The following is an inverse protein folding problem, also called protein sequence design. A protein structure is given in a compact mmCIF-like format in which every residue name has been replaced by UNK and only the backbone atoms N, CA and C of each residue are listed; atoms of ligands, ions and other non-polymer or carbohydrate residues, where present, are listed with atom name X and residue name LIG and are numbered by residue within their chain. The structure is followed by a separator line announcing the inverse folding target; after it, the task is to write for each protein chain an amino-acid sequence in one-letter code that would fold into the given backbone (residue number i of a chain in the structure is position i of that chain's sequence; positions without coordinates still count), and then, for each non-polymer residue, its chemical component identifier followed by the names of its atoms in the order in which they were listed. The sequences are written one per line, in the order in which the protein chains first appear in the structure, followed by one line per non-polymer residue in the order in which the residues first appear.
data_IF_383723158841
#
_entry.id   IF_383723158841
#
_cell.length_a   1.000
_cell.length_b   1.000
_cell.length_c   1.000
_cell.angle_alpha   90.00
_cell.angle_beta   90.00
_cell.angle_gamma   90.00
#
_symmetry.space_group_name_H-M   'P 1'
#
loop_
_entity.id
_entity.type
_entity.pdbx_description
1 polymer ?
#
# COMPACT_ATOMS: atom_id res chain seq x y z
N UNK A 1 -1.45 19.77 17.69
CA UNK A 1 -1.29 18.32 16.84
C UNK A 1 -0.39 18.71 16.16
N UNK A 2 0.48 17.99 16.29
CA UNK A 2 1.46 18.42 15.13
C UNK A 2 1.16 17.16 13.84
N UNK A 3 0.98 17.13 12.58
CA UNK A 3 0.58 16.13 11.64
C UNK A 3 1.74 16.34 10.57
N UNK A 4 2.56 16.04 9.94
CA UNK A 4 3.52 15.30 9.23
C UNK A 4 2.62 14.03 8.01
N UNK A 5 2.88 14.95 7.01
CA UNK A 5 2.29 13.85 5.42
C UNK A 5 3.92 13.22 5.42
N UNK A 6 3.74 12.05 5.29
CA UNK A 6 4.92 11.59 4.71
C UNK A 6 4.42 10.24 3.19
N UNK A 7 5.38 9.94 2.90
CA UNK A 7 5.18 8.96 1.28
C UNK A 7 6.19 7.63 1.67
N UNK A 8 5.74 6.34 1.31
CA UNK A 8 6.36 5.30 0.77
C UNK A 8 6.00 5.24 -0.74
N UNK A 9 7.07 4.70 -1.24
CA UNK A 9 6.96 4.45 -2.83
C UNK A 9 6.15 2.93 -2.92
N UNK A 10 5.33 2.89 -4.36
CA UNK A 10 5.05 1.58 -4.66
C UNK A 10 5.96 1.47 -5.99
N UNK A 11 6.48 0.46 -5.86
CA UNK A 11 7.32 0.28 -7.62
C UNK A 11 7.05 -0.99 -7.81
N UNK A 12 7.50 -1.16 -9.33
CA UNK A 12 7.53 -2.22 -10.24
C UNK A 12 8.40 -2.70 -9.85
N UNK A 13 8.75 -4.25 -10.01
CA UNK A 13 10.37 -5.13 -9.81
C UNK A 13 10.92 -4.12 -11.07
N UNK A 14 11.33 -3.43 -11.80
CA UNK A 14 11.97 -3.26 -12.69
C UNK A 14 11.68 -1.26 -12.47
N UNK A 15 11.59 -0.77 -11.20
CA UNK A 15 11.83 -0.01 -10.50
C UNK A 15 10.68 1.05 -10.69
N UNK A 16 9.99 0.96 -11.56
CA UNK A 16 8.86 1.85 -11.97
C UNK A 16 8.40 2.55 -11.22
N UNK A 17 8.13 3.91 -10.69
CA UNK A 17 6.86 3.96 -9.60
C UNK A 17 5.44 3.97 -9.93
N UNK A 18 4.67 3.66 -9.32
CA UNK A 18 3.43 2.77 -9.59
C UNK A 18 2.29 3.84 -8.88
N UNK A 19 2.45 3.68 -7.14
CA UNK A 19 2.26 4.92 -6.76
C UNK A 19 2.65 5.21 -5.43
N UNK A 20 1.78 6.09 -4.43
CA UNK A 20 2.06 6.67 -3.03
C UNK A 20 1.44 5.95 -2.12
N UNK A 21 2.11 5.49 -0.81
CA UNK A 21 1.33 5.35 0.32
C UNK A 21 1.61 6.46 1.03
N UNK A 22 0.71 7.60 1.65
CA UNK A 22 0.86 8.44 2.65
C UNK A 22 0.79 7.63 4.05
N UNK A 23 1.69 8.33 4.89
CA UNK A 23 1.97 8.01 6.29
C UNK A 23 1.93 9.08 6.99
N UNK A 24 0.88 9.10 7.86
CA UNK A 24 0.62 10.32 8.59
C UNK A 24 1.25 10.07 10.51
N UNK A 25 2.61 11.09 10.00
CA UNK A 25 2.93 10.96 11.82
C UNK A 25 2.31 12.29 12.90
N UNK A 26 1.70 11.71 13.97
CA UNK A 26 1.04 12.50 14.48
C UNK A 26 1.61 12.63 16.15
N UNK A 27 1.86 13.87 16.14
CA UNK A 27 2.54 13.98 17.39
C UNK A 27 1.79 14.62 18.73
N UNK A 28 1.64 14.47 19.54
CA UNK A 28 0.56 15.06 20.74
C UNK A 28 1.15 14.37 21.94
N UNK A 29 1.72 15.83 22.85
CA UNK A 29 2.61 15.91 24.06
C UNK A 29 3.63 15.29 24.42
N UNK A 30 4.76 15.61 22.92
CA UNK A 30 5.61 15.32 23.05
C UNK A 30 6.41 13.73 22.05
N UNK A 31 5.05 13.16 22.03
CA UNK A 31 5.02 11.52 21.98
C UNK A 31 4.41 11.56 20.51
N UNK A 32 5.58 10.57 19.63
CA UNK A 32 5.53 10.74 18.14
C UNK A 32 4.48 9.23 18.14
N UNK A 33 3.57 9.65 17.07
CA UNK A 33 2.29 7.86 17.11
C UNK A 33 2.43 8.05 15.79
N UNK A 34 2.26 6.86 14.93
CA UNK A 34 2.39 6.73 13.34
C UNK A 34 1.12 5.56 13.28
N UNK A 35 0.99 6.30 12.24
CA UNK A 35 -0.56 5.60 11.92
C UNK A 35 -1.99 5.90 13.25
N UNK A 36 -1.87 6.79 13.59
CA UNK A 36 -2.97 6.89 14.19
C UNK A 36 -4.51 7.54 13.23
N UNK A 37 -5.41 6.71 13.13
CA UNK A 37 -6.30 7.58 12.05
C UNK A 37 -7.73 8.00 12.77
N UNK A 38 -7.15 9.47 12.94
CA UNK A 38 -8.21 10.63 13.59
C UNK A 38 -8.93 11.33 12.44
N UNK A 39 -9.88 11.78 12.49
CA UNK A 39 -10.70 12.64 11.14
C UNK A 39 -9.57 13.67 10.86
N UNK A 40 -9.12 14.53 11.94
CA UNK A 40 -8.01 15.33 11.78
C UNK A 40 -6.87 14.88 10.86
N UNK A 41 -6.33 13.57 10.39
CA UNK A 41 -5.44 13.11 10.20
C UNK A 41 -5.65 12.57 8.46
N UNK A 42 -6.35 11.74 8.51
CA UNK A 42 -7.55 11.53 6.93
C UNK A 42 -7.68 13.54 6.52
N UNK A 43 -8.42 13.86 7.13
CA UNK A 43 -8.61 15.52 6.55
C UNK A 43 -7.05 16.17 5.94
N UNK A 44 -6.20 16.21 6.34
CA UNK A 44 -4.62 16.27 6.26
C UNK A 44 -4.28 15.78 4.94
N UNK A 45 -4.65 14.47 5.07
CA UNK A 45 -4.34 13.75 3.68
C UNK A 45 -5.03 13.56 2.25
N UNK A 46 -6.26 13.99 2.80
CA UNK A 46 -7.32 14.35 1.94
C UNK A 46 -6.86 15.72 0.68
N UNK A 47 -6.01 16.89 2.00
CA UNK A 47 -6.21 17.57 1.20
C UNK A 47 -4.71 17.95 0.79
N UNK A 48 -4.00 17.34 1.24
CA UNK A 48 -2.31 17.00 0.35
C UNK A 48 -2.58 16.23 -0.93
N UNK A 49 -3.90 15.04 -1.06
CA UNK A 49 -3.93 14.46 -2.38
C UNK A 49 -4.01 15.48 -2.94
N UNK A 50 -5.84 16.35 -2.76
CA UNK A 50 -6.49 17.71 -4.09
C UNK A 50 -5.45 18.11 -4.15
N UNK A 51 -4.48 18.78 -3.42
CA UNK A 51 -3.37 19.78 -3.86
C UNK A 51 -2.62 19.25 -5.01
N UNK A 52 -2.10 17.42 -5.10
CA UNK A 52 -1.40 17.20 -5.83
C UNK A 52 -2.24 16.15 -7.09
N UNK A 53 -3.37 16.14 -6.84
CA UNK A 53 -4.09 15.12 -8.21
C UNK A 53 -3.81 15.54 -9.35
N UNK A 54 -3.42 16.43 -9.93
CA UNK A 54 -3.29 16.72 -11.46
C UNK A 54 -1.84 15.45 -11.52
N UNK A 55 -0.71 15.62 -10.49
CA UNK A 55 0.42 15.28 -10.57
C UNK A 55 -0.06 13.70 -10.70
N UNK A 56 -0.93 13.04 -9.93
CA UNK A 56 -1.00 11.49 -9.74
C UNK A 56 -1.65 11.47 -11.05
N UNK A 57 -2.81 12.06 -11.42
CA UNK A 57 -3.48 12.16 -12.61
C UNK A 57 -2.66 11.89 -13.98
N UNK A 58 -1.65 12.88 -14.33
CA UNK A 58 -0.98 12.93 -15.35
C UNK A 58 0.39 11.71 -15.63
N UNK A 59 0.41 11.20 -13.99
CA UNK A 59 1.22 10.06 -14.51
C UNK A 59 0.83 8.76 -14.29
N UNK A 60 -0.96 8.60 -13.78
CA UNK A 60 -1.27 7.39 -13.89
C UNK A 60 -0.62 6.53 -12.71
N UNK A 61 -0.90 7.45 -11.45
CA UNK A 61 -0.13 6.98 -10.30
C UNK A 61 -1.29 6.77 -9.28
N UNK A 62 -1.13 5.45 -8.79
CA UNK A 62 -2.23 5.34 -7.31
C UNK A 62 -1.96 6.32 -6.53
N UNK A 63 -2.55 6.73 -5.44
CA UNK A 63 -2.45 7.38 -3.95
C UNK A 63 -3.05 6.50 -2.49
N UNK A 64 -2.73 5.89 -2.51
CA UNK A 64 -2.62 4.81 -0.79
C UNK A 64 -2.90 5.31 0.02
N UNK A 65 -4.46 5.44 0.82
CA UNK A 65 -4.26 5.72 2.40
C UNK A 65 -4.67 4.31 3.49
N UNK A 66 -4.09 4.33 4.82
CA UNK A 66 -5.50 3.70 5.55
C UNK A 66 -5.95 4.34 5.80
N UNK A 67 -7.49 3.74 6.19
CA UNK A 67 -7.84 4.27 6.75
C UNK A 67 -9.49 3.45 7.78
N UNK A 68 -10.00 4.07 8.72
CA UNK A 68 -11.28 2.91 9.23
C UNK A 68 -12.64 3.88 8.69
N UNK A 69 -12.37 4.45 7.73
CA UNK A 69 -13.28 5.03 6.98
C UNK A 69 -14.01 4.12 5.50
N UNK A 70 -15.37 3.86 5.58
CA UNK A 70 -15.68 3.26 4.53
C UNK A 70 -16.18 4.62 3.26
N UNK A 71 -15.39 5.04 3.23
CA UNK A 71 -16.00 6.15 2.25
C UNK A 71 -15.44 6.24 0.94
N UNK A 72 -16.22 6.23 -0.22
CA UNK A 72 -15.81 6.38 -1.57
C UNK A 72 -15.70 8.00 -2.10
N UNK A 73 -14.01 8.10 -2.35
CA UNK A 73 -14.05 9.56 -2.84
C UNK A 73 -13.81 9.46 -4.47
N UNK A 74 -14.97 9.46 -5.44
CA UNK A 74 -15.43 9.48 -6.57
C UNK A 74 -14.60 10.71 -7.40
N UNK A 75 -14.31 11.84 -6.82
CA UNK A 75 -13.63 12.50 -7.49
C UNK A 75 -12.27 12.98 -7.33
N UNK A 76 -11.45 11.69 -6.67
CA UNK A 76 -10.39 11.49 -6.84
C UNK A 76 -10.01 9.66 -7.06
N UNK A 77 -10.00 9.34 -8.48
CA UNK A 77 -10.54 8.16 -8.99
C UNK A 77 -9.49 7.18 -8.58
N UNK A 78 -7.66 7.71 -8.44
CA UNK A 78 -6.72 7.47 -8.52
C UNK A 78 -6.33 6.82 -6.62
N UNK A 79 -7.30 7.36 -6.13
CA UNK A 79 -6.90 7.32 -4.54
C UNK A 79 -7.71 5.61 -4.10
N UNK A 80 -6.61 4.76 -3.55
CA UNK A 80 -7.06 3.65 -3.07
C UNK A 80 -7.18 3.85 -1.02
N UNK A 81 -8.01 2.62 -0.88
CA UNK A 81 -8.00 3.00 0.44
C UNK A 81 -7.43 1.14 1.32
N UNK A 82 -6.37 1.29 2.07
CA UNK A 82 -6.18 -0.30 2.65
C UNK A 82 -7.41 -0.71 3.35
N UNK A 83 -7.77 -1.86 3.74
CA UNK A 83 -8.24 -2.11 4.59
C UNK A 83 -8.31 -3.59 4.71
N UNK A 84 -8.63 -4.35 6.10
CA UNK A 84 -8.29 -5.54 6.22
C UNK A 84 -9.49 -6.40 6.31
N UNK A 85 -10.77 -6.32 6.25
CA UNK A 85 -12.16 -6.43 6.01
C UNK A 85 -12.82 -6.74 4.03
N UNK A 86 -13.47 -6.80 4.61
CA UNK A 86 -14.66 -7.12 3.54
C UNK A 86 -14.68 -6.24 2.62
N UNK A 87 -14.40 -6.29 1.02
CA UNK A 87 -14.32 -4.81 0.28
C UNK A 87 -15.97 -4.46 0.18
N UNK A 88 -16.13 -3.00 0.24
CA UNK A 88 -17.35 -2.19 0.37
C UNK A 88 -17.31 -1.51 -1.10
N UNK A 89 -16.13 -1.45 -0.88
CA UNK A 89 -16.35 -0.35 -2.55
C UNK A 89 -14.91 -0.70 -3.45
N UNK A 90 -14.85 -0.36 -4.54
CA UNK A 90 -13.93 -0.41 -5.76
C UNK A 90 -12.50 0.22 -4.90
N UNK A 91 -12.52 1.38 -4.76
CA UNK A 91 -11.35 2.02 -4.63
C UNK A 91 -10.64 1.01 -2.59
N UNK A 92 -11.30 0.03 -2.45
CA UNK A 92 -10.26 -0.66 -1.48
C UNK A 92 -8.98 -1.96 -2.25
N UNK A 93 -8.48 -1.92 -1.65
CA UNK A 93 -7.13 -2.89 -1.56
C UNK A 93 -7.19 -3.71 -0.47
N UNK A 94 -6.74 -5.01 -0.69
CA UNK A 94 -6.56 -5.81 0.61
C UNK A 94 -5.43 -5.56 1.42
N UNK A 95 -5.34 -5.79 2.57
CA UNK A 95 -4.00 -5.37 3.42
C UNK A 95 -3.55 -6.55 4.12
N UNK A 96 -2.73 -6.57 4.55
CA UNK A 96 -2.23 -7.35 5.77
C UNK A 96 -2.10 -9.24 5.80
N UNK A 97 -2.09 -9.53 4.43
CA UNK A 97 -2.23 -11.24 4.08
C UNK A 97 -1.25 -11.69 5.02
N UNK A 98 -1.74 -12.45 5.39
CA UNK A 98 -0.56 -13.49 6.07
C UNK A 98 -0.54 -13.47 7.45
N UNK A 99 -1.47 -12.45 8.03
CA UNK A 99 -1.40 -12.21 9.44
C UNK A 99 -2.48 -13.21 10.40
N UNK A 100 -2.21 -13.99 10.94
CA UNK A 100 -3.49 -15.00 11.97
C UNK A 100 -4.39 -14.75 12.02
N UNK A 101 -5.55 -15.66 11.35
CA UNK A 101 -6.77 -15.04 11.63
C UNK A 101 -7.66 -13.70 11.09
N UNK A 102 -6.30 -13.02 9.93
CA UNK A 102 -6.99 -11.99 9.47
C UNK A 102 -7.86 -11.78 7.85
N UNK A 103 -6.87 -12.49 7.31
CA UNK A 103 -7.40 -11.92 5.60
C UNK A 103 -7.69 -12.69 4.61
N UNK A 104 -7.37 -14.31 4.75
CA UNK A 104 -7.97 -15.67 3.85
C UNK A 104 -9.37 -14.88 3.44
N UNK A 105 -10.14 -15.10 4.07
CA UNK A 105 -12.06 -15.46 3.93
C UNK A 105 -11.76 -13.94 3.06
N UNK A 106 -11.82 -12.44 3.30
CA UNK A 106 -11.98 -11.08 2.36
C UNK A 106 -11.27 -11.58 1.04
N UNK A 107 -9.93 -12.45 1.22
CA UNK A 107 -8.93 -12.53 -0.29
C UNK A 107 -10.16 -13.29 -1.36
N UNK A 108 -10.49 -14.63 -0.53
CA UNK A 108 -11.58 -15.42 -1.29
C UNK A 108 -12.86 -15.12 -1.79
N UNK A 109 -13.45 -13.97 -1.38
CA UNK A 109 -14.48 -13.56 -1.57
C UNK A 109 -14.90 -12.27 -1.82
N UNK A 110 -13.95 -11.29 -1.43
CA UNK A 110 -13.57 -9.96 -1.86
C UNK A 110 -13.97 -9.53 -3.07
N UNK A 111 -13.49 -9.76 -4.22
CA UNK A 111 -12.98 -9.96 -5.60
C UNK A 111 -12.15 -8.12 -5.31
N UNK A 112 -11.20 -8.48 -4.72
CA UNK A 112 -9.91 -7.07 -4.74
C UNK A 112 -9.04 -7.19 -6.02
N UNK A 113 -8.90 -6.08 -6.34
CA UNK A 113 -7.71 -5.76 -7.74
C UNK A 113 -6.92 -5.90 -6.70
N UNK A 114 -6.31 -5.69 -5.88
CA UNK A 114 -4.95 -5.64 -5.14
C UNK A 114 -4.72 -5.69 -4.12
N UNK A 115 -3.73 -7.26 -3.59
CA UNK A 115 -3.69 -7.73 -2.35
C UNK A 115 -2.04 -7.38 -1.82
N UNK A 116 -1.70 -6.52 0.01
CA UNK A 116 -0.41 -6.40 0.06
C UNK A 116 -0.06 -7.34 1.27
N UNK A 117 0.92 -8.09 0.97
CA UNK A 117 1.25 -9.45 1.87
C UNK A 117 1.88 -8.26 3.04
N UNK A 118 1.44 -8.85 4.37
CA UNK A 118 1.88 -8.16 5.35
C UNK A 118 3.55 -8.43 5.66
N UNK A 119 4.22 -7.11 6.24
CA UNK A 119 5.12 -6.95 5.94
C UNK A 119 6.74 -8.55 6.97
N UNK A 120 6.41 -8.51 8.05
CA UNK A 120 6.53 -9.57 9.05
C UNK A 120 6.67 -11.27 8.64
N UNK A 121 5.26 -11.23 7.84
CA UNK A 121 5.15 -12.60 7.35
C UNK A 121 6.00 -12.71 5.78
N UNK A 122 6.04 -11.75 5.17
CA UNK A 122 7.13 -11.68 3.95
C UNK A 122 8.60 -11.96 4.16
N UNK A 123 9.14 -11.50 5.78
CA UNK A 123 10.13 -11.60 6.67
C UNK A 123 10.77 -12.88 6.50
N UNK A 124 9.65 -13.44 7.28
CA UNK A 124 9.54 -15.13 8.10
C UNK A 124 9.70 -15.91 6.71
N UNK A 125 9.05 -15.89 5.51
CA UNK A 125 8.58 -16.88 4.60
C UNK A 125 9.39 -16.62 3.05
N UNK A 126 9.54 -15.41 3.12
CA UNK A 126 10.30 -15.29 1.82
C UNK A 126 11.30 -16.10 0.72
N UNK A 127 12.04 -17.04 1.84
CA UNK A 127 13.08 -17.66 1.64
C UNK A 127 12.54 -19.37 1.48
N UNK A 128 11.79 -19.46 1.90
CA UNK A 128 10.79 -20.79 1.71
C UNK A 128 10.63 -20.44 0.70
N UNK A 129 11.00 -22.08 0.19
CA UNK A 129 10.20 -23.07 -0.92
C UNK A 129 8.87 -22.44 -1.27
N UNK A 130 8.09 -22.68 -0.41
CA UNK A 130 6.38 -22.70 -0.83
C UNK A 130 6.14 -21.02 -1.38
N UNK A 131 6.84 -19.84 -0.81
CA UNK A 131 6.48 -18.94 -0.83
C UNK A 131 6.10 -18.66 -2.79
N UNK A 132 6.93 -19.23 -3.41
CA UNK A 132 6.54 -18.38 -5.02
C UNK A 132 5.17 -19.20 -5.18
N UNK A 133 4.86 -20.41 -4.56
CA UNK A 133 3.32 -21.08 -4.48
C UNK A 133 2.18 -20.06 -3.91
N UNK A 134 2.53 -20.09 -3.02
CA UNK A 134 2.19 -19.18 -1.95
C UNK A 134 1.24 -17.87 -2.63
N UNK A 135 2.17 -17.02 -3.36
CA UNK A 135 1.66 -16.28 -4.09
C UNK A 135 0.89 -16.60 -5.50
N UNK A 136 1.47 -17.26 -6.13
CA UNK A 136 0.14 -17.99 -7.21
C UNK A 136 -1.29 -18.51 -6.70
N UNK A 137 -1.08 -18.77 -5.38
CA UNK A 137 -2.48 -19.04 -5.48
C UNK A 137 -3.41 -17.87 -4.70
N UNK A 138 -2.56 -16.99 -3.98
CA UNK A 138 -3.23 -15.39 -3.63
C UNK A 138 -3.42 -14.61 -5.14
N UNK A 139 -2.62 -14.87 -6.28
CA UNK A 139 -2.95 -14.63 -7.53
C UNK A 139 -4.53 -15.10 -8.41
N UNK A 140 -4.84 -16.38 -7.79
CA UNK A 140 -6.23 -17.01 -8.37
C UNK A 140 -7.27 -15.87 -7.74
N UNK A 141 -7.35 -15.57 -6.41
CA UNK A 141 -8.11 -14.14 -6.34
C UNK A 141 -7.69 -12.98 -6.30
N UNK A 142 -6.41 -12.38 -6.60
CA UNK A 142 -6.86 -11.34 -6.58
C UNK A 142 -5.41 -10.88 -7.27
N UNK A 143 -5.40 -10.27 -8.80
CA UNK A 143 -4.77 -10.37 -9.70
C UNK A 143 -3.34 -9.62 -9.69
N UNK A 144 -2.96 -8.78 -8.42
CA UNK A 144 -2.19 -7.71 -8.25
C UNK A 144 -1.65 -8.50 -6.55
N UNK A 145 -0.65 -8.36 -6.41
CA UNK A 145 -0.17 -8.61 -5.17
C UNK A 145 0.85 -7.54 -4.95
N UNK A 146 0.96 -6.73 -4.00
CA UNK A 146 2.38 -6.20 -3.27
C UNK A 146 2.99 -7.23 -2.43
N UNK A 147 4.33 -7.06 -2.53
CA UNK A 147 5.39 -7.99 -1.44
C UNK A 147 5.98 -6.92 -0.86
N UNK A 148 6.37 -6.70 0.31
CA UNK A 148 7.59 -5.77 0.81
C UNK A 148 8.14 -6.28 1.51
N UNK A 149 9.37 -5.74 0.52
CA UNK A 149 10.53 -6.53 0.20
C UNK A 149 12.14 -5.69 0.17
N UNK A 150 13.14 -5.30 0.83
CA UNK A 150 13.65 -4.61 0.89
C UNK A 150 15.12 -5.31 -0.23
N UNK A 151 15.15 -6.53 -0.55
CA UNK A 151 16.40 -7.49 -1.05
C UNK A 151 16.42 -7.71 -2.57
N UNK A 152 16.62 -6.77 -3.06
CA UNK A 152 16.56 -6.98 -4.60
C UNK A 152 17.09 -8.15 -5.15
N UNK A 153 17.95 -9.27 -4.38
CA UNK A 153 18.01 -10.59 -4.82
C UNK A 153 16.80 -11.57 -4.44
N UNK A 154 15.74 -11.46 -4.12
CA UNK A 154 14.87 -11.92 -4.56
C UNK A 154 13.64 -11.68 -5.44
N UNK A 155 14.24 -10.32 -6.34
CA UNK A 155 13.37 -9.91 -7.31
C UNK A 155 13.10 -11.05 -8.31
N UNK A 156 14.12 -11.94 -9.22
CA UNK A 156 13.61 -12.58 -10.04
C UNK A 156 12.70 -13.92 -9.50
N UNK A 157 12.75 -14.40 -7.81
CA UNK A 157 11.88 -15.01 -8.04
C UNK A 157 10.19 -14.33 -7.66
N UNK A 158 10.24 -13.11 -7.45
CA UNK A 158 9.13 -12.44 -7.36
C UNK A 158 8.68 -12.22 -8.41
N UNK A 159 9.33 -12.01 -9.53
CA UNK A 159 8.99 -11.87 -11.06
C UNK A 159 7.95 -12.99 -11.52
N UNK A 160 8.97 -14.10 -11.54
CA UNK A 160 8.29 -15.47 -11.78
C UNK A 160 7.09 -15.50 -11.40
N UNK A 161 6.85 -15.86 -9.99
CA UNK A 161 5.87 -15.81 -9.19
C UNK A 161 4.34 -14.27 -9.91
N UNK A 162 4.77 -13.43 -10.80
CA UNK A 162 3.93 -12.69 -11.05
C UNK A 162 3.90 -11.35 -10.17
N UNK A 163 4.53 -10.99 -8.71
CA UNK A 163 4.14 -9.90 -8.58
C UNK A 163 4.05 -8.67 -9.20
N UNK A 164 3.19 -8.13 -8.75
CA UNK A 164 3.46 -6.76 -9.22
C UNK A 164 3.65 -5.40 -9.16
N UNK A 165 4.53 -5.27 -7.50
CA UNK A 165 4.78 -4.56 -6.89
C UNK A 165 4.82 -4.63 -5.37
N UNK A 166 6.42 -3.95 -5.44
CA UNK A 166 6.95 -3.87 -4.25
C UNK A 166 7.02 -2.93 -3.70
N UNK A 167 7.33 -2.95 -1.90
CA UNK A 167 7.73 -1.88 -1.51
C UNK A 167 9.26 -1.76 -0.66
N UNK A 168 10.36 -1.35 -0.99
CA UNK A 168 11.37 -2.10 -0.78
C UNK A 168 11.95 -0.69 0.24
N UNK A 169 10.99 0.87 0.24
CA UNK A 169 11.27 1.53 1.23
C UNK A 169 10.43 1.60 2.63
N UNK A 170 10.83 1.31 3.59
CA UNK A 170 9.94 1.00 4.70
C UNK A 170 10.36 2.27 5.98
N UNK A 171 11.24 3.67 5.64
CA UNK A 171 11.35 4.74 5.84
C UNK A 171 10.50 5.47 4.93
N UNK A 172 9.10 6.26 5.85
CA UNK A 172 9.00 7.32 4.69
C UNK A 172 9.68 8.72 4.68
N UNK A 173 9.32 9.41 3.53
CA UNK A 173 10.37 10.12 2.88
C UNK A 173 8.77 11.21 2.70
N UNK A 174 9.77 12.66 2.13
CA UNK A 174 8.88 13.61 1.88
C UNK A 174 8.21 13.24 0.48
N UNK A 175 7.00 13.72 0.49
CA UNK A 175 6.09 13.76 -1.14
C UNK A 175 7.41 14.32 -1.93
N UNK A 176 7.34 15.30 -1.82
CA UNK A 176 8.48 15.79 -3.04
C UNK A 176 9.51 14.91 -3.33
N UNK A 177 10.28 14.30 -2.51
CA UNK A 177 11.29 13.19 -2.93
C UNK A 177 10.34 11.91 -3.38
N UNK A 178 8.88 11.89 -3.63
CA UNK A 178 8.81 10.76 -4.28
C UNK A 178 8.37 10.99 -5.52
N UNK A 179 7.89 12.92 -5.77
CA UNK A 179 7.82 13.02 -6.73
C UNK A 179 9.19 13.37 -7.66
N UNK A 180 10.22 13.44 -7.07
CA UNK A 180 11.63 13.12 -8.33
C UNK A 180 12.04 11.93 -8.64
N UNK A 181 11.08 11.05 -8.04
CA UNK A 181 11.39 9.23 -8.24
C UNK A 181 10.87 9.52 -9.98
N UNK A 182 10.10 10.35 -10.83
CA UNK A 182 9.36 10.13 -11.96
C UNK A 182 10.76 10.76 -13.08
N UNK A 183 11.56 11.52 -12.23
CA UNK A 183 12.45 12.25 -13.06
C UNK A 183 12.19 12.42 -14.40
#
# INVERSE_FOLDING_TARGET
MNIDNWAIPITSLGGQLLGVELVSHVEREGIRQIGVWEEEVLHGQLMLIESKAAWFRDNGLYCVITTDREERYEYLPFLRQMTREGKVHNQQWLDDLGVHGGTAIPLVTGGFEVARLNRRYTEENIDRLIFPVLIKSIRQYCEKVIVPVRDKTHYPLLREAGVWAVQGEFRPMRFEQCEKLIG
#
